data_IF_394882199686
#
_entry.id   IF_394882199686
#
_cell.length_a   1.000
_cell.length_b   1.000
_cell.length_c   1.000
_cell.angle_alpha   90.00
_cell.angle_beta   90.00
_cell.angle_gamma   90.00
#
_symmetry.space_group_name_H-M   'P 1'
#
loop_
_entity.id
_entity.type
_entity.pdbx_description
1 polymer ?
#
# COMPACT_ATOMS: atom_id res chain seq x y z
N UNK A 1 24.59 8.81 24.48
CA UNK A 1 25.20 8.71 23.27
C UNK A 1 24.31 9.61 22.52
N UNK A 2 25.26 11.12 22.08
CA UNK A 2 24.31 11.88 21.91
C UNK A 2 24.06 12.07 20.76
N UNK A 3 22.90 12.31 19.89
CA UNK A 3 22.35 12.26 18.61
C UNK A 3 23.17 14.11 17.78
N UNK A 4 23.78 13.75 17.50
CA UNK A 4 24.80 15.00 16.90
C UNK A 4 23.50 15.62 15.90
N UNK A 5 22.98 16.54 15.26
CA UNK A 5 21.79 16.77 14.86
C UNK A 5 22.50 17.42 13.15
N UNK A 6 22.66 16.51 12.52
CA UNK A 6 23.52 16.42 11.16
C UNK A 6 22.89 17.61 10.23
N UNK A 7 23.94 18.94 9.98
CA UNK A 7 23.20 20.23 9.28
C UNK A 7 23.47 20.05 7.67
N UNK A 8 22.85 20.67 6.70
CA UNK A 8 22.70 20.61 5.78
C UNK A 8 24.39 20.58 5.03
N UNK A 9 25.69 20.94 5.51
CA UNK A 9 26.80 21.56 4.89
C UNK A 9 27.44 19.95 5.21
N UNK A 10 27.27 19.04 6.06
CA UNK A 10 28.20 18.59 6.46
C UNK A 10 28.14 16.99 6.02
N UNK A 11 27.58 17.29 4.52
CA UNK A 11 27.23 15.57 3.70
C UNK A 11 28.95 15.11 3.12
N UNK A 12 29.00 14.24 3.07
CA UNK A 12 29.99 13.18 2.10
C UNK A 12 29.43 11.83 1.51
N UNK A 13 28.40 12.19 1.05
CA UNK A 13 27.72 11.03 0.00
C UNK A 13 27.17 11.91 -0.73
N UNK A 14 26.96 11.29 -2.36
CA UNK A 14 26.21 11.78 -3.33
C UNK A 14 25.49 10.67 -3.69
N UNK A 15 24.43 10.61 -3.89
CA UNK A 15 23.47 9.97 -4.69
C UNK A 15 22.50 10.14 -5.70
N UNK A 16 22.93 9.52 -6.66
CA UNK A 16 22.32 9.80 -7.97
C UNK A 16 21.26 8.63 -7.98
N UNK A 17 19.87 8.88 -8.41
CA UNK A 17 19.65 7.80 -8.64
C UNK A 17 18.57 8.39 -9.71
N UNK A 18 17.82 7.34 -10.31
CA UNK A 18 17.02 6.92 -11.96
C UNK A 18 17.67 7.55 -13.18
N UNK A 19 16.69 7.57 -14.28
CA UNK A 19 17.28 7.39 -15.26
C UNK A 19 16.65 8.01 -16.06
N UNK A 20 17.41 8.76 -17.39
CA UNK A 20 16.92 9.59 -18.43
C UNK A 20 16.90 10.97 -18.13
N UNK A 21 16.03 11.50 -17.99
CA UNK A 21 15.06 12.55 -17.38
C UNK A 21 14.95 12.68 -16.39
N UNK A 22 14.74 11.74 -15.46
CA UNK A 22 14.38 11.81 -14.34
C UNK A 22 15.26 11.23 -13.70
N UNK A 23 16.45 12.02 -13.34
CA UNK A 23 17.86 11.95 -12.80
C UNK A 23 17.65 12.71 -11.55
N UNK A 24 17.48 12.64 -10.21
CA UNK A 24 18.04 13.50 -9.39
C UNK A 24 19.67 12.95 -8.44
N UNK A 25 20.39 14.03 -8.29
CA UNK A 25 21.13 14.05 -6.76
C UNK A 25 20.45 14.00 -5.57
N UNK A 26 20.83 13.31 -4.68
CA UNK A 26 20.73 13.45 -3.19
C UNK A 26 22.00 13.68 -2.51
N UNK A 27 22.19 14.24 -1.34
CA UNK A 27 23.07 14.54 -0.34
C UNK A 27 22.75 13.85 0.84
N UNK A 28 24.39 13.01 1.25
CA UNK A 28 23.69 12.52 2.29
C UNK A 28 24.86 12.46 3.23
N UNK A 29 25.00 11.49 4.52
CA UNK A 29 25.91 10.93 5.03
C UNK A 29 25.99 9.42 5.35
N UNK A 30 27.69 9.38 5.14
CA UNK A 30 27.85 8.33 5.30
C UNK A 30 27.73 7.44 6.60
N UNK A 31 27.92 8.11 7.79
CA UNK A 31 27.48 7.08 8.73
C UNK A 31 26.36 6.85 9.36
N UNK A 32 25.55 7.49 8.50
CA UNK A 32 23.97 7.45 8.38
C UNK A 32 23.58 6.09 8.06
N UNK A 33 23.87 6.33 6.90
CA UNK A 33 23.63 4.94 5.95
C UNK A 33 23.95 4.13 6.03
N UNK A 34 25.44 3.70 6.03
CA UNK A 34 25.83 2.73 6.66
C UNK A 34 25.59 1.93 7.70
N UNK A 35 24.81 2.73 9.07
CA UNK A 35 24.59 2.42 10.34
C UNK A 35 22.94 1.62 9.91
N UNK A 36 22.47 1.97 8.89
CA UNK A 36 21.24 1.76 8.94
C UNK A 36 20.54 0.63 7.72
N UNK A 37 21.90 0.65 6.65
CA UNK A 37 21.84 -0.46 5.54
C UNK A 37 22.91 -1.13 5.41
N UNK A 38 22.71 -2.43 5.14
CA UNK A 38 23.86 -3.40 4.62
C UNK A 38 24.65 -2.99 3.10
N UNK A 39 23.79 -2.79 2.33
CA UNK A 39 24.25 -2.52 0.81
C UNK A 39 24.70 -0.85 1.16
N UNK A 40 24.62 -0.06 1.82
CA UNK A 40 25.03 1.36 1.65
C UNK A 40 26.86 0.97 2.48
N UNK A 41 26.60 0.35 3.73
CA UNK A 41 27.71 -0.28 4.87
C UNK A 41 28.78 -0.57 3.39
N UNK A 42 28.21 -1.49 2.73
CA UNK A 42 29.44 -1.90 1.79
C UNK A 42 29.70 -0.95 0.55
N UNK A 43 28.98 -0.58 0.26
CA UNK A 43 29.03 0.69 -1.26
C UNK A 43 29.93 1.66 -0.70
N UNK A 44 29.57 1.89 0.69
CA UNK A 44 30.91 2.97 1.25
C UNK A 44 32.36 2.95 1.92
N UNK A 45 32.24 1.70 1.78
CA UNK A 45 33.31 0.72 2.03
C UNK A 45 34.58 0.73 1.67
N UNK A 46 35.78 1.15 1.82
CA UNK A 46 36.95 1.61 1.28
C UNK A 46 37.33 0.96 -0.31
N UNK A 47 36.92 -0.32 -0.57
CA UNK A 47 37.52 -1.22 -1.17
C UNK A 47 36.42 -0.96 -2.66
N UNK A 48 35.39 -0.66 -2.91
CA UNK A 48 34.23 -0.76 -3.63
C UNK A 48 33.17 0.80 -3.65
N UNK A 49 34.02 1.73 -2.74
CA UNK A 49 33.96 3.15 -2.66
C UNK A 49 34.29 4.28 -4.17
N UNK A 50 33.69 4.77 -5.06
CA UNK A 50 34.22 5.41 -6.02
C UNK A 50 34.24 6.72 -4.88
N UNK A 51 34.99 7.50 -4.77
CA UNK A 51 35.22 8.72 -4.53
C UNK A 51 35.54 9.81 -6.02
N UNK A 52 34.63 10.78 -5.54
CA UNK A 52 35.27 11.63 -6.91
C UNK A 52 35.39 13.29 -5.69
N UNK A 53 36.60 14.17 -5.55
CA UNK A 53 36.51 15.35 -4.78
C UNK A 53 36.25 15.34 -3.88
N UNK A 54 36.59 13.92 -2.79
CA UNK A 54 36.66 14.00 -0.95
C UNK A 54 35.21 13.88 -0.82
N UNK A 55 34.49 13.27 -2.01
CA UNK A 55 32.54 12.60 -2.08
C UNK A 55 32.44 11.10 -1.82
N UNK A 56 31.60 10.60 -1.74
CA UNK A 56 31.28 9.20 -1.92
C UNK A 56 30.47 9.43 -3.33
N UNK A 57 30.63 8.68 -3.99
CA UNK A 57 29.28 8.96 -5.26
C UNK A 57 28.99 7.33 -5.45
N UNK A 58 27.94 7.13 -5.39
CA UNK A 58 26.95 6.14 -5.10
C UNK A 58 25.46 6.61 -6.42
N UNK A 59 25.75 5.82 -7.32
CA UNK A 59 24.59 5.55 -9.09
C UNK A 59 23.71 4.41 -8.83
N UNK A 60 21.96 4.72 -8.46
CA UNK A 60 21.69 3.37 -8.82
C UNK A 60 20.05 4.36 -9.70
N UNK A 61 20.36 4.00 -10.94
CA UNK A 61 19.55 4.70 -12.01
C UNK A 61 17.89 3.53 -12.15
N UNK A 62 17.75 2.55 -11.26
CA UNK A 62 16.65 1.07 -11.14
C UNK A 62 15.99 2.00 -9.91
N UNK A 63 16.37 3.10 -9.30
CA UNK A 63 15.40 3.61 -7.96
C UNK A 63 14.69 4.85 -8.64
N UNK A 64 13.37 5.41 -8.33
CA UNK A 64 12.99 6.59 -8.90
C UNK A 64 13.39 7.58 -7.83
N UNK A 65 13.26 8.65 -8.17
CA UNK A 65 14.19 10.04 -7.36
C UNK A 65 12.62 10.03 -6.13
N UNK A 66 11.50 9.69 -6.02
CA UNK A 66 10.47 9.92 -4.98
C UNK A 66 10.63 8.70 -4.36
N UNK A 67 10.87 7.38 -5.04
CA UNK A 67 10.52 6.64 -4.11
C UNK A 67 12.12 6.83 -3.34
N UNK A 68 13.53 6.90 -3.42
CA UNK A 68 14.44 7.29 -2.79
C UNK A 68 14.48 8.37 -1.67
N UNK A 69 13.72 9.67 -1.93
CA UNK A 69 13.15 10.32 -1.32
C UNK A 69 12.70 10.04 0.32
N UNK A 70 11.41 9.06 -0.02
CA UNK A 70 11.10 8.43 1.00
C UNK A 70 12.01 7.59 1.97
N UNK A 71 13.02 6.66 0.83
CA UNK A 71 13.92 5.69 1.32
C UNK A 71 14.87 6.77 2.54
N UNK A 72 14.90 7.79 1.74
CA UNK A 72 16.30 8.66 2.83
C UNK A 72 15.60 8.95 3.84
N UNK A 73 14.20 9.78 3.89
CA UNK A 73 13.36 10.17 5.20
C UNK A 73 13.30 9.20 6.53
N UNK A 74 13.18 7.98 5.79
CA UNK A 74 12.68 6.74 6.56
C UNK A 74 14.38 6.16 6.98
N UNK A 75 15.49 6.85 6.53
CA UNK A 75 16.73 6.42 6.92
C UNK A 75 17.18 7.45 8.04
N UNK A 76 16.74 8.24 7.70
CA UNK A 76 16.62 9.30 8.81
C UNK A 76 15.75 9.51 10.35
N UNK A 77 14.63 9.20 9.97
CA UNK A 77 13.44 9.89 10.74
C UNK A 77 12.44 8.26 11.29
N UNK A 78 12.85 7.33 10.74
CA UNK A 78 12.20 6.13 10.84
C UNK A 78 11.15 6.61 10.51
N UNK A 79 10.58 7.45 9.56
CA UNK A 79 9.09 7.69 9.45
C UNK A 79 8.18 6.36 8.73
N UNK A 80 7.23 6.52 8.94
CA UNK A 80 6.00 5.36 8.31
C UNK A 80 5.41 5.74 7.10
N UNK A 81 5.21 4.83 6.35
CA UNK A 81 4.43 4.76 4.74
C UNK A 81 3.16 5.09 5.06
N UNK A 82 2.87 5.99 6.06
CA UNK A 82 1.40 6.07 6.38
C UNK A 82 0.04 6.75 4.84
N UNK A 83 0.67 7.29 3.49
CA UNK A 83 0.20 7.48 2.77
C UNK A 83 0.41 7.53 1.38
N UNK A 84 1.29 6.46 1.81
CA UNK A 84 1.48 5.60 0.15
C UNK A 84 0.67 5.21 -0.81
N UNK A 85 0.74 5.29 -2.17
CA UNK A 85 -0.58 4.81 -3.06
C UNK A 85 0.20 3.51 -3.32
N UNK A 86 -0.57 2.50 -3.96
CA UNK A 86 -0.39 0.95 -3.86
C UNK A 86 1.16 1.34 -5.08
N UNK A 87 1.16 2.19 -6.31
CA UNK A 87 2.26 1.80 -6.61
C UNK A 87 3.72 2.21 -6.08
N UNK A 88 3.53 3.33 -4.85
CA UNK A 88 4.82 3.81 -4.33
C UNK A 88 5.28 2.49 -2.89
N UNK A 89 3.79 2.04 -2.98
CA UNK A 89 4.32 0.77 -2.40
C UNK A 89 5.36 -0.14 -2.74
N UNK A 90 4.97 -0.69 -4.41
CA UNK A 90 5.21 -1.48 -4.99
C UNK A 90 7.18 -1.02 -4.99
N UNK A 91 7.03 0.30 -5.70
CA UNK A 91 8.37 0.87 -6.19
C UNK A 91 9.12 0.41 -4.59
N UNK A 92 8.83 1.04 -3.39
CA UNK A 92 9.23 0.93 -2.37
C UNK A 92 9.63 -0.02 -1.92
N UNK A 93 9.21 -1.41 -2.09
CA UNK A 93 9.81 -2.78 -1.83
C UNK A 93 10.58 -3.56 -2.55
N UNK A 94 10.34 -2.78 -3.92
CA UNK A 94 11.76 -3.14 -4.89
C UNK A 94 13.13 -2.30 -4.74
N UNK A 95 13.01 -0.77 -4.07
CA UNK A 95 14.11 -0.22 -3.96
C UNK A 95 14.45 -0.51 -2.31
N UNK A 96 13.83 -0.66 -1.59
CA UNK A 96 14.25 -1.14 -0.43
C UNK A 96 15.22 -2.69 -0.02
N UNK A 97 14.59 -3.76 -1.32
CA UNK A 97 15.28 -4.85 -0.93
C UNK A 97 16.72 -4.91 -1.66
N UNK A 98 16.29 -4.00 -2.63
CA UNK A 98 18.26 -3.31 -3.49
C UNK A 98 19.09 -2.83 -2.74
N UNK A 99 18.14 -2.23 -1.53
CA UNK A 99 19.24 -1.02 -0.72
C UNK A 99 19.00 -1.98 0.58
N UNK A 100 18.83 -2.91 0.52
CA UNK A 100 18.97 -4.41 1.78
C UNK A 100 18.13 -3.51 2.94
N UNK A 101 17.13 -3.02 2.75
CA UNK A 101 16.45 -2.86 3.69
C UNK A 101 15.19 -3.34 4.31
N UNK A 102 15.00 -4.06 4.38
CA UNK A 102 14.24 -5.38 4.93
C UNK A 102 12.76 -4.77 5.78
N UNK A 103 13.50 -4.10 6.70
CA UNK A 103 12.03 -3.86 7.26
C UNK A 103 11.13 -2.64 7.01
N UNK A 104 11.66 -2.00 6.07
CA UNK A 104 11.18 -0.70 5.16
C UNK A 104 10.03 -1.75 4.08
N UNK A 105 10.71 -2.68 3.62
CA UNK A 105 10.53 -3.44 2.54
C UNK A 105 8.90 -4.03 2.80
N UNK A 106 9.59 -5.23 4.22
CA UNK A 106 7.90 -5.61 4.59
C UNK A 106 7.04 -4.22 5.24
N UNK A 107 7.10 -3.37 5.86
CA UNK A 107 6.39 -2.06 5.81
C UNK A 107 5.39 -2.00 4.53
N UNK A 108 6.25 -1.48 3.41
CA UNK A 108 5.15 -1.60 2.41
C UNK A 108 4.45 -2.53 2.01
N UNK A 109 5.14 -3.41 2.34
CA UNK A 109 4.12 -4.86 1.86
C UNK A 109 2.95 -5.01 2.58
N UNK A 110 2.81 -4.74 4.02
CA UNK A 110 2.05 -4.43 4.58
C UNK A 110 0.88 -3.69 4.50
N UNK A 111 1.35 -2.62 4.50
CA UNK A 111 0.53 -1.18 3.89
C UNK A 111 -0.11 -1.65 2.48
N UNK A 112 0.60 -2.23 1.48
CA UNK A 112 -0.20 -2.65 0.48
C UNK A 112 -1.23 -3.18 0.40
N UNK A 113 -0.87 -4.57 1.64
CA UNK A 113 -1.94 -5.53 1.56
C UNK A 113 -2.98 -4.79 2.58
N UNK A 114 -2.98 -4.06 3.34
CA UNK A 114 -4.01 -3.88 4.47
C UNK A 114 -4.68 -2.93 4.16
N UNK A 115 -4.40 -1.59 2.50
CA UNK A 115 -5.17 -0.82 2.21
C UNK A 115 -5.10 -0.57 0.77
N UNK A 116 -4.36 -1.10 -0.10
CA UNK A 116 -4.64 -1.42 -1.35
C UNK A 116 -4.76 -2.69 -2.01
N UNK A 117 -5.77 -3.70 -0.98
CA UNK A 117 -5.80 -4.85 -1.54
C UNK A 117 -6.99 -5.26 -2.27
N UNK A 118 -7.92 -4.50 -2.84
CA UNK A 118 -9.00 -3.93 -3.55
C UNK A 118 -8.33 -3.51 -5.09
N UNK A 119 -7.21 -2.54 -5.05
CA UNK A 119 -6.25 -2.30 -5.92
C UNK A 119 -5.48 -3.88 -6.74
N UNK A 120 -5.15 -4.37 -5.96
CA UNK A 120 -4.34 -5.80 -6.00
C UNK A 120 -5.01 -7.04 -6.91
N UNK A 121 -6.57 -6.97 -6.73
CA UNK A 121 -6.83 -7.87 -6.77
C UNK A 121 -7.71 -7.27 -8.04
N UNK A 122 -7.65 -6.27 -9.03
CA UNK A 122 -8.46 -5.96 -9.92
C UNK A 122 -10.03 -5.81 -10.08
N UNK A 123 -11.27 -5.43 -8.70
CA UNK A 123 -12.10 -5.86 -8.65
C UNK A 123 -12.69 -4.58 -9.51
N UNK A 124 -13.43 -4.56 -10.70
CA UNK A 124 -14.16 -4.24 -11.31
C UNK A 124 -15.68 -3.69 -10.70
N UNK A 125 -16.34 -2.34 -10.57
CA UNK A 125 -17.41 -2.13 -9.93
C UNK A 125 -18.54 -3.12 -9.64
N UNK A 126 -18.48 -3.95 -8.64
CA UNK A 126 -19.29 -5.14 -8.67
C UNK A 126 -20.58 -5.03 -7.66
N UNK A 127 -21.13 -5.83 -7.43
CA UNK A 127 -22.52 -6.07 -6.65
C UNK A 127 -22.16 -7.04 -6.25
N UNK A 128 -21.99 -7.31 -5.18
CA UNK A 128 -22.31 -8.93 -4.57
C UNK A 128 -23.59 -9.49 -4.15
N UNK A 129 -23.83 -10.62 -4.82
CA UNK A 129 -24.70 -11.17 -4.66
C UNK A 129 -25.33 -12.03 -3.10
N UNK A 130 -26.57 -11.53 -2.82
CA UNK A 130 -26.56 -12.22 -1.55
C UNK A 130 -28.59 -11.82 -1.08
N UNK A 131 -29.05 -12.95 -0.38
CA UNK A 131 -30.41 -12.48 -0.08
C UNK A 131 -30.43 -12.28 1.72
N UNK A 132 -29.04 -12.20 2.23
CA UNK A 132 -29.23 -12.55 3.54
C UNK A 132 -28.67 -10.87 3.86
N UNK A 133 -28.37 -9.89 3.11
CA UNK A 133 -27.81 -8.72 3.11
C UNK A 133 -29.03 -7.94 4.37
N UNK A 134 -28.63 -7.21 5.05
CA UNK A 134 -29.59 -6.44 5.90
C UNK A 134 -28.73 -5.23 6.68
N UNK A 135 -29.30 -3.78 6.90
CA UNK A 135 -28.68 -2.53 6.87
C UNK A 135 -29.68 -2.39 8.38
N UNK A 136 -29.58 -1.61 9.47
CA UNK A 136 -30.41 -1.28 10.96
C UNK A 136 -29.60 -0.32 11.11
N UNK A 137 -30.92 0.43 12.14
CA UNK A 137 -30.20 1.55 12.75
C UNK A 137 -30.86 1.04 14.08
N UNK A 138 -30.35 1.83 15.43
CA UNK A 138 -30.94 1.63 16.75
C UNK A 138 -30.94 3.84 16.89
N UNK A 139 -31.25 4.34 16.01
CA UNK A 139 -31.67 5.90 16.40
C UNK A 139 -32.41 5.87 17.41
N UNK A 140 -34.01 5.33 17.48
CA UNK A 140 -34.94 5.02 18.64
C UNK A 140 -34.60 3.55 19.05
N UNK A 141 -33.98 2.84 20.36
CA UNK A 141 -33.86 2.22 21.02
C UNK A 141 -35.45 1.33 20.98
N UNK A 142 -36.32 2.17 20.99
CA UNK A 142 -37.70 1.64 21.20
C UNK A 142 -38.64 0.82 20.13
N UNK A 143 -37.56 1.48 18.99
CA UNK A 143 -38.39 1.35 17.62
C UNK A 143 -36.93 1.03 16.54
N UNK A 144 -36.02 -0.24 16.90
CA UNK A 144 -34.92 -0.41 15.34
C UNK A 144 -35.50 -0.30 14.42
N UNK A 145 -35.04 0.01 13.50
CA UNK A 145 -35.34 0.17 11.88
C UNK A 145 -34.09 -1.45 11.21
N UNK A 146 -34.98 -2.44 10.90
CA UNK A 146 -34.14 -3.49 10.32
C UNK A 146 -34.36 -3.48 8.52
N UNK A 147 -33.93 -3.71 8.00
CA UNK A 147 -34.12 -3.16 6.38
C UNK A 147 -33.43 -4.25 5.74
N UNK A 148 -34.15 -4.76 4.84
CA UNK A 148 -33.69 -6.04 4.22
C UNK A 148 -33.31 -5.73 2.79
N UNK A 149 -32.35 -6.52 2.30
CA UNK A 149 -32.20 -6.78 0.53
C UNK A 149 -33.52 -6.83 -0.46
N UNK A 150 -33.85 -6.04 -0.83
CA UNK A 150 -35.15 -6.29 -1.80
C UNK A 150 -34.31 -6.76 -3.41
N UNK A 151 -33.31 -6.18 -3.99
CA UNK A 151 -32.54 -7.03 -5.19
C UNK A 151 -31.51 -7.59 -4.68
N UNK A 152 -31.49 -8.97 -4.45
CA UNK A 152 -30.42 -9.70 -3.59
C UNK A 152 -29.16 -9.51 -4.75
N UNK A 153 -29.24 -9.42 -5.90
CA UNK A 153 -28.12 -8.77 -7.44
C UNK A 153 -27.68 -7.94 -7.10
N UNK A 154 -27.91 -6.70 -6.15
CA UNK A 154 -27.30 -5.43 -5.84
C UNK A 154 -27.55 -5.82 -4.45
N UNK A 155 -27.03 -6.17 -3.57
CA UNK A 155 -27.11 -6.03 -2.03
C UNK A 155 -25.24 -5.27 -1.54
N UNK A 156 -24.73 -5.45 -2.38
CA UNK A 156 -23.30 -4.83 -1.83
C UNK A 156 -22.63 -4.35 -3.05
N UNK A 157 -22.03 -2.81 -3.15
CA UNK A 157 -21.58 -2.13 -4.56
C UNK A 157 -19.84 -2.27 -3.55
N UNK A 158 -19.75 -2.74 -4.31
CA UNK A 158 -17.61 -2.66 -4.20
C UNK A 158 -17.34 -2.12 -5.43
N UNK A 159 -16.28 -0.91 -5.21
CA UNK A 159 -15.43 -0.66 -5.63
C UNK A 159 -14.40 0.13 -4.94
N UNK A 160 -13.42 0.72 -6.32
CA UNK A 160 -12.21 1.93 -5.60
C UNK A 160 -12.28 3.08 -5.34
N UNK A 161 -13.57 3.81 -5.14
CA UNK A 161 -14.23 5.20 -4.94
C UNK A 161 -15.11 5.03 -4.09
N UNK A 162 -15.72 4.05 -2.60
CA UNK A 162 -16.28 3.95 -1.85
C UNK A 162 -15.88 3.28 -0.83
N UNK A 163 -16.20 3.57 0.32
CA UNK A 163 -15.81 2.43 1.67
C UNK A 163 -17.06 1.04 1.89
N UNK A 164 -17.75 0.95 2.35
CA UNK A 164 -18.71 -0.18 2.87
C UNK A 164 -19.93 0.77 1.82
N UNK A 165 -20.25 0.08 1.37
CA UNK A 165 -22.02 0.90 0.60
C UNK A 165 -22.58 -0.63 -0.03
N UNK A 166 -24.11 -0.65 0.86
CA UNK A 166 -24.96 -1.38 0.81
C UNK A 166 -25.92 -0.51 -0.73
N UNK A 167 -26.20 -1.86 -0.88
CA UNK A 167 -27.26 -1.63 -2.16
C UNK A 167 -27.00 -0.40 -3.20
N UNK A 168 -27.26 0.73 -3.56
CA UNK A 168 -27.12 1.84 -4.97
C UNK A 168 -27.18 3.05 -4.24
N UNK A 169 -26.11 2.91 -2.69
CA UNK A 169 -26.02 3.95 -2.03
C UNK A 169 -27.47 3.87 -0.69
N UNK A 170 -27.82 2.48 -0.75
CA UNK A 170 -28.77 2.30 0.39
C UNK A 170 -28.03 2.87 2.16
N UNK A 171 -26.82 2.41 1.96
CA UNK A 171 -25.83 2.90 3.05
C UNK A 171 -24.87 2.99 2.31
N UNK A 172 -23.80 3.74 2.04
CA UNK A 172 -22.98 4.18 1.55
C UNK A 172 -21.53 5.21 1.49
N UNK A 173 -20.54 4.81 2.06
CA UNK A 173 -19.34 5.92 2.58
C UNK A 173 -18.85 6.33 1.00
N UNK A 174 -18.95 7.58 1.27
CA UNK A 174 -17.95 8.69 -0.31
C UNK A 174 -16.91 9.36 0.57
N UNK A 175 -16.00 9.14 0.02
CA UNK A 175 -14.83 10.11 0.78
C UNK A 175 -14.85 10.32 2.14
N UNK A 176 -15.35 11.23 2.27
CA UNK A 176 -15.30 12.17 4.07
C UNK A 176 -16.77 11.86 4.68
N UNK A 177 -17.96 11.74 4.18
CA UNK A 177 -19.25 11.21 4.43
C UNK A 177 -20.35 10.02 4.34
N UNK A 178 -21.24 9.76 4.58
CA UNK A 178 -21.77 8.28 4.57
C UNK A 178 -23.07 9.26 3.96
N UNK A 179 -23.57 8.20 2.93
CA UNK A 179 -25.26 8.97 1.86
C UNK A 179 -25.97 7.58 2.43
N UNK A 180 -27.45 7.96 2.55
CA UNK A 180 -28.25 6.78 2.35
C UNK A 180 -29.56 7.75 1.60
N UNK A 181 -29.97 6.31 0.98
CA UNK A 181 -31.34 6.56 -0.26
C UNK A 181 -31.35 5.30 0.44
N UNK A 182 -33.29 4.98 -0.61
CA UNK A 182 -34.07 3.62 0.02
C UNK A 182 -34.24 3.46 -1.53
N UNK A 183 -33.25 2.51 -2.25
CA UNK A 183 -32.92 1.96 -3.67
C UNK A 183 -33.31 0.75 -3.75
N UNK A 184 -32.81 -0.11 -3.09
CA UNK A 184 -32.51 -2.18 -3.00
C UNK A 184 -32.86 -2.49 -1.85
N UNK A 185 -32.85 -1.60 -0.39
CA UNK A 185 -33.20 -2.43 0.53
C UNK A 185 -35.15 -1.82 0.77
N UNK A 186 -35.52 -2.25 2.25
CA UNK A 186 -36.53 -2.16 2.35
C UNK A 186 -37.53 -0.67 2.83
N UNK A 187 -36.74 -0.31 3.52
CA UNK A 187 -36.34 1.02 3.97
C UNK A 187 -35.30 1.65 3.99
N UNK A 188 -35.23 3.17 4.08
CA UNK A 188 -34.30 4.42 4.98
C UNK A 188 -34.26 3.66 6.06
N UNK A 189 -32.67 3.73 6.91
CA UNK A 189 -32.73 3.52 8.18
C UNK A 189 -31.81 4.58 9.38
N UNK A 190 -31.93 5.51 8.07
CA UNK A 190 -31.55 7.25 8.64
C UNK A 190 -32.13 8.03 7.54
N UNK A 191 -32.69 8.94 8.35
CA UNK A 191 -33.53 10.15 7.83
C UNK A 191 -32.95 11.14 7.23
N UNK A 192 -31.42 11.25 7.15
CA UNK A 192 -30.38 12.34 6.85
C UNK A 192 -29.81 11.30 5.32
N UNK A 193 -30.05 12.18 4.59
CA UNK A 193 -29.58 11.77 3.09
C UNK A 193 -27.86 11.79 3.14
N UNK A 194 -27.27 12.98 3.83
CA UNK A 194 -26.06 12.64 4.34
C UNK A 194 -25.49 12.94 5.54
N UNK A 195 -24.73 12.13 6.25
CA UNK A 195 -24.42 12.30 7.20
C UNK A 195 -22.67 11.97 7.78
N UNK A 196 -22.35 12.27 8.49
CA UNK A 196 -20.69 12.03 9.24
C UNK A 196 -21.06 10.88 10.36
N UNK A 197 -19.94 10.07 10.49
CA UNK A 197 -20.09 8.74 11.15
C UNK A 197 -18.47 8.77 11.70
N UNK A 198 -18.43 8.78 13.13
CA UNK A 198 -17.45 9.15 13.48
C UNK A 198 -16.21 7.92 13.50
N UNK A 199 -17.60 6.34 13.69
CA UNK A 199 -16.58 5.13 13.73
C UNK A 199 -16.86 4.43 13.06
N UNK A 200 -16.70 2.85 12.05
CA UNK A 200 -16.99 2.03 11.34
C UNK A 200 -15.96 1.25 11.52
N UNK A 201 -16.52 -0.18 11.10
CA UNK A 201 -15.61 -1.19 10.82
C UNK A 201 -16.19 -2.51 10.17
N UNK A 202 -15.02 -2.76 9.49
CA UNK A 202 -15.37 -3.82 8.04
C UNK A 202 -14.67 -5.08 8.45
N UNK A 203 -15.85 -6.42 8.16
CA UNK A 203 -14.77 -7.77 8.24
C UNK A 203 -15.26 -7.92 6.63
N UNK A 204 -13.96 -8.88 6.09
CA UNK A 204 -13.99 -9.36 4.54
C UNK A 204 -13.79 -10.73 4.27
N UNK A 205 -14.39 -11.58 3.91
CA UNK A 205 -13.54 -13.10 3.58
C UNK A 205 -13.86 -13.75 2.03
N UNK A 206 -12.31 -13.53 1.28
CA UNK A 206 -12.15 -13.83 -0.20
C UNK A 206 -12.61 -15.32 -0.56
N UNK A 207 -12.37 -15.29 -1.77
CA UNK A 207 -12.34 -16.19 -2.80
C UNK A 207 -11.47 -16.87 -3.83
N UNK A 208 -10.43 -17.17 -4.25
CA UNK A 208 -9.24 -17.04 -4.16
C UNK A 208 -9.00 -17.40 -6.30
N UNK A 209 -9.27 -18.11 -6.70
CA UNK A 209 -8.95 -18.43 -7.92
C UNK A 209 -8.57 -17.54 -9.36
N UNK A 210 -9.84 -16.65 -9.36
CA UNK A 210 -9.46 -15.27 -10.15
C UNK A 210 -8.67 -14.43 -10.23
N UNK A 211 -8.57 -14.08 -9.01
CA UNK A 211 -7.53 -13.13 -8.48
C UNK A 211 -6.01 -13.09 -8.28
N UNK A 212 -5.43 -14.65 -8.45
CA UNK A 212 -3.93 -14.96 -9.16
C UNK A 212 -3.46 -13.98 -10.27
N UNK A 213 -3.93 -14.45 -11.12
CA UNK A 213 -3.31 -13.89 -12.59
C UNK A 213 -3.62 -12.89 -12.51
N UNK A 214 -4.93 -11.54 -12.39
CA UNK A 214 -4.64 -10.44 -12.10
C UNK A 214 -3.45 -9.86 -10.97
N UNK A 215 -3.38 -10.19 -10.25
CA UNK A 215 -2.46 -9.54 -8.98
C UNK A 215 -0.73 -9.92 -9.73
N UNK A 216 -0.79 -10.99 -10.77
CA UNK A 216 0.68 -10.86 -11.02
C UNK A 216 0.69 -10.43 -12.42
N UNK A 217 -0.08 -9.92 -12.58
CA UNK A 217 0.16 -9.01 -14.03
C UNK A 217 0.03 -7.62 -13.38
N UNK A 218 0.00 -7.31 -12.52
CA UNK A 218 0.26 -5.84 -11.57
C UNK A 218 1.69 -5.47 -11.30
N UNK A 219 1.94 -6.81 -10.23
CA UNK A 219 3.35 -7.10 -9.90
C UNK A 219 4.74 -7.15 -11.05
N UNK A 220 4.20 -7.54 -11.87
CA UNK A 220 5.12 -7.85 -13.03
C UNK A 220 5.66 -6.52 -13.89
N UNK A 221 4.76 -6.01 -13.92
CA UNK A 221 5.13 -4.21 -13.98
C UNK A 221 6.61 -3.58 -13.46
N UNK A 222 6.55 -4.01 -12.10
CA UNK A 222 7.40 -3.82 -11.16
C UNK A 222 8.52 -5.03 -10.77
N UNK A 223 9.63 -4.83 -12.23
CA UNK A 223 10.84 -6.14 -12.24
C UNK A 223 11.29 -6.16 -11.44
N UNK A 224 11.37 -5.53 -10.51
CA UNK A 224 11.90 -5.71 -8.55
C UNK A 224 11.23 -6.34 -7.96
N UNK A 225 10.05 -6.40 -7.75
CA UNK A 225 9.32 -6.53 -6.74
C UNK A 225 8.92 -8.17 -7.02
N UNK A 226 9.85 -8.80 -7.41
CA UNK A 226 8.86 -10.31 -8.30
C UNK A 226 9.61 -11.50 -7.08
N UNK A 227 10.43 -10.34 -5.91
CA UNK A 227 10.29 -11.66 -5.05
C UNK A 227 9.84 -11.42 -3.64
N UNK A 228 8.71 -10.36 -3.77
CA UNK A 228 7.73 -10.13 -2.94
C UNK A 228 6.43 -10.66 -3.59
N UNK A 229 6.70 -11.02 -4.74
CA UNK A 229 5.04 -11.74 -5.28
C UNK A 229 4.77 -12.86 -4.41
N UNK A 230 5.72 -14.00 -4.08
CA UNK A 230 5.32 -15.33 -3.45
C UNK A 230 4.61 -14.95 -2.49
N UNK A 231 5.44 -14.13 -1.83
CA UNK A 231 4.89 -13.56 -0.11
C UNK A 231 3.62 -12.82 -0.31
N UNK A 232 3.60 -11.76 -1.18
CA UNK A 232 1.67 -10.92 -1.40
C UNK A 232 0.74 -12.32 -1.81
N UNK A 233 1.48 -13.07 -2.10
CA UNK A 233 0.34 -14.28 -2.63
C UNK A 233 -0.15 -15.45 -1.76
N UNK A 234 0.54 -15.56 -0.65
CA UNK A 234 0.58 -16.43 0.48
C UNK A 234 0.04 -15.75 1.26
N UNK A 235 0.04 -14.55 1.86
CA UNK A 235 -0.53 -13.64 2.90
C UNK A 235 -1.93 -13.00 2.60
N UNK A 236 -1.84 -13.01 1.04
CA UNK A 236 -3.33 -12.77 0.34
C UNK A 236 -4.37 -14.55 0.25
N UNK A 237 -3.50 -15.37 0.46
CA UNK A 237 -4.34 -16.67 0.72
C UNK A 237 -4.63 -17.50 -0.69
N UNK A 238 -3.58 -16.80 -1.86
CA UNK A 238 -3.99 -17.02 -3.15
C UNK A 238 -2.34 -18.21 -3.63
N UNK A 239 -1.63 -18.70 -2.58
CA UNK A 239 -1.23 -19.46 -2.62
C UNK A 239 -0.50 -20.69 -1.72
N UNK A 240 -1.00 -21.79 -2.06
CA UNK A 240 -0.65 -22.53 -0.66
C UNK A 240 0.83 -22.85 -0.15
N UNK A 241 1.72 -22.79 0.82
CA UNK A 241 3.02 -22.86 1.23
C UNK A 241 3.65 -23.69 0.75
N UNK A 242 4.43 -23.56 -0.25
CA UNK A 242 5.66 -24.29 -1.02
C UNK A 242 5.61 -24.89 -2.57
N UNK A 243 4.53 -24.00 -3.53
CA UNK A 243 4.05 -23.99 -4.60
C UNK A 243 5.38 -23.44 -5.87
N UNK A 244 6.16 -22.58 -5.09
CA UNK A 244 7.18 -22.10 -6.05
C UNK A 244 8.88 -22.62 -5.69
N UNK A 245 9.22 -23.90 -6.63
CA UNK A 245 10.34 -23.68 -6.91
C UNK A 245 10.81 -22.94 -7.65
N UNK A 246 11.48 -21.96 -7.85
CA UNK A 246 12.17 -21.08 -8.68
C UNK A 246 12.80 -22.08 -9.78
N UNK A 247 12.68 -22.14 -10.94
CA UNK A 247 13.46 -22.64 -11.82
C UNK A 247 14.54 -21.15 -12.24
N UNK A 248 15.72 -21.25 -11.37
CA UNK A 248 16.57 -20.44 -11.73
C UNK A 248 17.24 -20.70 -13.32
N UNK A 249 16.79 -19.84 -14.52
CA UNK A 249 17.63 -20.32 -15.86
C UNK A 249 18.33 -19.24 -16.16
#
# INVERSE_FOLDING_TARGET
MSLKTFSDSDFDVKIIVGNGQNIKEFKAHSTILSSRSLYFQRALSGRWSNKEHDFYVIKNPNIYPYTFKIILDYIYKEKTILRASAETCLNLMAASDELELLNLAECAQKHLIKKHSSWLLNEAPYFSKTSNSFIFSFTDPSNPILSRVIMNNKAIWSDKYHGPCFGNSDLCMRLDHWESVCTNYYCNIVDLSQFAVEEYEVFAVYNFNSSKTAILKRIQQFKNATKWVAQILEILGILVPGEFLISEE
#
